data_IF_709553754792
#
_entry.id   IF_709553754792
#
_cell.length_a   1.000
_cell.length_b   1.000
_cell.length_c   1.000
_cell.angle_alpha   90.00
_cell.angle_beta   90.00
_cell.angle_gamma   90.00
#
_symmetry.space_group_name_H-M   'P 1'
#
loop_
_entity.id
_entity.type
_entity.pdbx_description
1 polymer ?
#
# COMPACT_ATOMS: atom_id res chain seq x y z
N UNK A 1 20.99 16.93 12.72
CA UNK A 1 20.03 16.16 13.04
C UNK A 1 19.71 14.98 11.46
N UNK A 2 18.63 13.99 11.72
CA UNK A 2 18.83 13.31 10.34
C UNK A 2 18.04 14.03 9.13
N UNK A 3 17.10 15.04 9.66
CA UNK A 3 16.35 16.04 8.19
C UNK A 3 17.51 16.36 7.84
N UNK A 4 18.62 17.01 8.55
CA UNK A 4 19.47 18.28 7.50
C UNK A 4 20.44 17.36 7.06
N UNK A 5 20.82 16.43 7.49
CA UNK A 5 21.76 15.43 6.54
C UNK A 5 20.62 14.80 4.81
N UNK A 6 19.42 14.52 5.78
CA UNK A 6 18.36 13.95 4.30
C UNK A 6 18.18 15.03 3.33
N UNK A 7 18.30 16.36 3.96
CA UNK A 7 17.73 17.96 2.94
C UNK A 7 19.44 17.92 1.92
N UNK A 8 20.54 17.84 2.37
CA UNK A 8 21.52 17.79 2.11
C UNK A 8 21.76 16.91 0.86
N UNK A 9 21.61 15.58 1.30
CA UNK A 9 21.93 14.61 -0.13
C UNK A 9 20.68 14.81 -0.94
N UNK A 10 19.59 15.60 -1.11
CA UNK A 10 18.14 15.64 -1.69
C UNK A 10 18.97 16.67 -3.03
N UNK A 11 19.68 17.48 -1.99
CA UNK A 11 19.97 18.73 -2.96
C UNK A 11 20.92 18.77 -3.95
N UNK A 12 21.95 17.45 -3.13
CA UNK A 12 23.26 16.87 -3.91
C UNK A 12 22.74 15.94 -4.94
N UNK A 13 21.92 15.35 -4.63
CA UNK A 13 21.19 13.82 -5.65
C UNK A 13 19.88 14.20 -6.80
N UNK A 14 19.37 14.70 -6.06
CA UNK A 14 17.50 14.87 -6.35
C UNK A 14 17.03 16.32 -6.71
N UNK A 15 17.79 17.34 -7.41
CA UNK A 15 17.45 18.76 -7.48
C UNK A 15 15.98 18.70 -7.68
N UNK A 16 15.32 19.37 -7.50
CA UNK A 16 14.32 19.17 -7.39
C UNK A 16 13.04 18.53 -6.55
N UNK A 17 13.48 17.47 -5.66
CA UNK A 17 12.89 16.99 -4.38
C UNK A 17 12.07 17.69 -4.23
N UNK A 18 10.53 17.36 -4.02
CA UNK A 18 10.02 17.79 -2.77
C UNK A 18 9.85 17.40 -1.36
N UNK A 19 10.67 17.75 -0.60
CA UNK A 19 10.39 17.18 0.87
C UNK A 19 9.73 17.75 2.12
N UNK A 20 8.15 16.67 2.22
CA UNK A 20 7.35 17.38 2.67
C UNK A 20 7.79 17.11 4.09
N UNK A 21 7.85 17.83 5.53
CA UNK A 21 7.86 17.73 6.76
C UNK A 21 6.83 17.51 7.71
N UNK A 22 6.97 16.71 8.57
CA UNK A 22 5.61 16.60 9.85
C UNK A 22 5.86 17.49 11.20
N UNK A 23 5.38 17.85 11.54
CA UNK A 23 5.78 18.71 12.86
C UNK A 23 5.69 17.76 14.34
N UNK A 24 5.48 16.52 13.87
CA UNK A 24 5.03 14.74 14.42
C UNK A 24 5.26 13.84 13.96
N UNK A 25 5.79 12.74 14.55
CA UNK A 25 5.70 11.50 13.64
C UNK A 25 4.21 11.27 13.50
N UNK A 26 3.62 11.09 12.38
CA UNK A 26 2.24 10.41 11.74
C UNK A 26 2.21 9.11 11.57
N UNK A 27 3.21 8.18 11.58
CA UNK A 27 3.74 7.30 10.58
C UNK A 27 3.46 6.96 9.76
N UNK A 28 4.11 5.88 9.26
CA UNK A 28 3.80 5.08 7.20
C UNK A 28 2.74 5.95 7.00
N UNK A 29 1.41 5.37 7.42
CA UNK A 29 0.15 5.82 6.29
C UNK A 29 0.43 7.54 5.96
N UNK A 30 0.48 8.01 7.94
CA UNK A 30 0.74 9.74 7.79
C UNK A 30 1.26 10.42 6.48
N UNK A 31 2.79 9.79 6.49
CA UNK A 31 3.78 10.17 5.16
C UNK A 31 3.57 10.10 4.03
N UNK A 32 2.61 8.62 3.69
CA UNK A 32 2.51 8.05 2.06
C UNK A 32 1.36 9.03 1.81
N UNK A 33 0.51 9.70 2.57
CA UNK A 33 -0.68 10.09 2.64
C UNK A 33 -0.65 11.70 2.20
N UNK A 34 0.39 12.32 2.67
CA UNK A 34 1.11 13.57 2.75
C UNK A 34 1.78 13.45 0.90
N UNK A 35 2.55 12.68 0.77
CA UNK A 35 3.20 12.41 0.05
C UNK A 35 2.13 12.54 -1.72
N UNK A 36 1.33 11.69 -1.10
CA UNK A 36 0.12 11.48 -2.32
C UNK A 36 -0.44 12.64 -2.40
N UNK A 37 -1.09 13.64 -1.49
CA UNK A 37 -1.55 15.17 -1.53
C UNK A 37 -0.80 16.10 -2.55
N UNK A 38 0.85 15.74 -1.61
CA UNK A 38 1.47 16.73 -2.48
C UNK A 38 1.90 16.24 -3.70
N UNK A 39 1.96 15.27 -4.14
CA UNK A 39 1.80 14.54 -5.77
C UNK A 39 1.05 15.43 -6.16
N UNK A 40 -0.86 15.36 -5.79
CA UNK A 40 -1.51 15.95 -6.74
C UNK A 40 -1.59 17.16 -6.64
N UNK A 41 -0.99 17.81 -5.52
CA UNK A 41 -0.70 19.84 -5.64
C UNK A 41 -0.24 19.59 -6.90
N UNK A 42 1.24 18.98 -7.02
CA UNK A 42 1.77 19.32 -8.05
C UNK A 42 1.58 19.02 -9.33
N UNK A 43 0.25 18.69 -9.50
CA UNK A 43 -0.24 18.08 -10.96
C UNK A 43 -0.22 16.67 -11.40
N UNK A 44 0.59 16.14 -10.42
CA UNK A 44 0.54 14.51 -11.20
C UNK A 44 -0.47 13.92 -11.01
N UNK A 45 -1.20 12.86 -12.05
CA UNK A 45 -2.28 11.94 -11.89
C UNK A 45 -1.97 10.91 -11.14
N UNK A 46 -0.93 10.25 -10.88
CA UNK A 46 -0.21 8.96 -10.58
C UNK A 46 0.81 9.43 -9.35
N UNK A 47 1.27 8.31 -7.83
CA UNK A 47 2.35 8.47 -7.39
C UNK A 47 2.73 6.85 -7.20
N UNK A 48 4.10 6.82 -6.90
CA UNK A 48 4.86 5.44 -7.21
C UNK A 48 5.47 5.60 -5.72
N UNK A 49 5.12 4.79 -4.52
CA UNK A 49 5.43 4.61 -3.30
C UNK A 49 6.18 3.58 -2.90
N UNK A 50 7.42 4.29 -2.42
CA UNK A 50 8.85 3.19 -2.66
C UNK A 50 8.77 3.43 -0.59
N UNK A 51 9.15 1.90 -0.12
CA UNK A 51 9.24 1.94 1.37
C UNK A 51 11.23 2.34 1.13
N UNK A 52 11.89 3.29 1.95
CA UNK A 52 13.27 3.63 1.98
C UNK A 52 13.85 2.90 2.63
N UNK A 53 13.87 1.42 2.84
CA UNK A 53 14.46 0.05 3.49
C UNK A 53 15.41 -0.19 2.66
N UNK A 54 15.44 -0.20 1.13
CA UNK A 54 16.50 -0.32 0.44
C UNK A 54 16.32 -1.88 -0.34
N UNK A 55 14.73 -2.50 0.26
CA UNK A 55 14.47 -3.54 -0.41
C UNK A 55 14.14 -3.92 -1.31
N UNK A 56 13.92 -2.97 -2.04
CA UNK A 56 13.58 -3.00 -3.46
C UNK A 56 14.25 -3.10 -4.67
N UNK A 57 13.74 -3.39 -5.58
CA UNK A 57 15.65 -3.20 -6.60
C UNK A 57 14.66 -2.50 -7.89
N UNK A 58 15.73 -1.15 -7.79
CA UNK A 58 15.52 -0.27 -9.27
C UNK A 58 14.29 -0.77 -10.22
N UNK A 59 14.38 -2.05 -10.84
CA UNK A 59 14.03 -2.60 -11.96
C UNK A 59 12.77 -2.74 -12.20
N UNK A 60 12.46 -2.57 -10.21
CA UNK A 60 11.05 -3.21 -9.99
C UNK A 60 10.22 -1.79 -10.02
N UNK A 61 10.52 -0.54 -10.01
CA UNK A 61 9.85 0.88 -10.04
C UNK A 61 9.70 1.00 -11.98
N UNK A 62 10.47 0.51 -12.48
CA UNK A 62 10.43 1.14 -14.26
C UNK A 62 9.58 0.00 -14.24
N UNK A 63 8.88 -1.39 -13.89
CA UNK A 63 7.95 -2.24 -14.35
C UNK A 63 6.67 -2.17 -13.37
N UNK A 64 6.36 -1.27 -12.39
CA UNK A 64 5.55 -0.93 -11.54
C UNK A 64 4.47 0.74 -12.47
N UNK A 65 6.00 1.50 -13.20
CA UNK A 65 5.69 2.75 -13.76
C UNK A 65 5.19 2.19 -14.86
N UNK A 66 5.67 1.38 -15.76
CA UNK A 66 5.19 0.66 -16.98
C UNK A 66 3.83 0.03 -16.73
N UNK A 67 3.55 -0.27 -15.71
CA UNK A 67 2.20 -0.95 -15.78
C UNK A 67 1.23 -0.36 -15.52
N UNK A 68 1.31 1.21 -14.84
CA UNK A 68 0.74 2.44 -14.39
C UNK A 68 0.50 3.04 -15.66
N UNK A 69 1.33 2.86 -16.35
CA UNK A 69 0.88 3.51 -18.16
C UNK A 69 0.04 2.53 -18.90
N UNK A 70 -0.14 1.18 -18.64
CA UNK A 70 -1.35 0.70 -19.35
C UNK A 70 -2.75 0.66 -18.87
N UNK A 71 -2.45 0.02 -17.20
CA UNK A 71 -3.69 0.30 -16.76
C UNK A 71 -3.87 1.91 -15.41
N UNK A 72 -3.70 2.80 -16.39
CA UNK A 72 -4.20 4.03 -15.05
C UNK A 72 -5.40 4.42 -14.68
N UNK A 73 -6.34 3.24 -14.46
CA UNK A 73 -7.58 3.32 -13.48
C UNK A 73 -7.17 2.48 -12.29
N UNK A 74 -5.94 1.92 -12.41
CA UNK A 74 -5.67 0.79 -11.34
C UNK A 74 -4.47 1.00 -10.65
N UNK A 75 -4.90 0.52 -9.39
CA UNK A 75 -3.55 0.49 -8.26
C UNK A 75 -3.11 -0.67 -8.53
N UNK A 76 -1.76 -0.15 -9.25
CA UNK A 76 -0.75 -1.50 -9.48
C UNK A 76 0.12 -1.85 -8.20
N UNK A 77 0.68 -2.87 -8.03
CA UNK A 77 0.86 -3.16 -6.52
C UNK A 77 1.79 -4.59 -7.17
N UNK A 78 3.01 -4.25 -6.23
CA UNK A 78 4.20 -5.09 -6.28
C UNK A 78 3.43 -6.62 -5.29
N UNK A 79 3.89 -7.35 -6.17
CA UNK A 79 3.71 -9.30 -5.48
C UNK A 79 5.13 -9.50 -5.42
N UNK A 80 5.49 -9.65 -3.86
CA UNK A 80 7.05 -9.97 -4.14
C UNK A 80 7.39 -11.18 -3.84
N UNK A 81 8.38 -11.66 -4.95
CA UNK A 81 9.11 -12.69 -4.82
C UNK A 81 10.40 -13.03 -3.67
N UNK A 82 10.12 -13.52 -3.17
CA UNK A 82 11.06 -13.91 -1.96
C UNK A 82 12.00 -14.73 -2.73
N UNK A 83 13.06 -14.25 -1.59
CA UNK A 83 14.38 -15.29 -1.59
C UNK A 83 14.10 -16.38 -0.72
N UNK A 84 15.06 -17.46 -0.47
CA UNK A 84 14.71 -18.59 0.44
C UNK A 84 15.41 -17.95 1.82
N UNK A 85 15.68 -16.98 2.23
CA UNK A 85 15.71 -16.27 3.32
C UNK A 85 15.07 -15.93 4.19
N UNK A 86 13.79 -16.06 3.74
CA UNK A 86 12.61 -15.45 4.28
C UNK A 86 12.06 -15.83 5.96
N UNK A 87 12.24 -15.29 6.62
CA UNK A 87 12.02 -16.27 7.87
C UNK A 87 10.60 -16.66 7.99
N UNK A 88 10.54 -17.38 8.40
CA UNK A 88 9.19 -18.48 8.27
C UNK A 88 8.26 -17.12 8.63
N UNK A 89 8.29 -16.81 10.16
CA UNK A 89 7.44 -16.13 11.03
C UNK A 89 6.73 -14.82 10.04
N UNK A 90 7.70 -13.97 9.10
CA UNK A 90 7.74 -12.64 8.34
C UNK A 90 6.29 -13.47 7.53
N UNK A 91 6.81 -14.91 6.91
CA UNK A 91 6.07 -15.67 5.65
C UNK A 91 4.59 -15.65 6.27
N UNK A 92 4.05 -16.46 7.54
CA UNK A 92 3.39 -16.61 7.97
C UNK A 92 2.14 -15.36 8.51
N UNK A 93 3.13 -14.41 9.26
CA UNK A 93 2.10 -13.23 9.49
C UNK A 93 1.89 -12.31 7.98
N UNK A 94 2.55 -12.61 7.19
CA UNK A 94 2.01 -12.02 5.81
C UNK A 94 0.43 -12.50 5.09
N UNK A 95 0.95 -14.22 5.24
CA UNK A 95 -0.20 -14.57 4.64
C UNK A 95 -1.46 -14.52 5.48
N UNK A 96 -1.06 -14.65 6.90
CA UNK A 96 -2.26 -14.23 7.71
C UNK A 96 -3.20 -13.06 6.85
N UNK A 97 -2.62 -11.63 6.99
CA UNK A 97 -3.01 -10.34 6.81
C UNK A 97 -3.89 -10.25 5.48
N UNK A 98 -3.54 -11.10 4.43
CA UNK A 98 -3.93 -11.44 3.29
C UNK A 98 -5.05 -11.86 3.47
N UNK A 99 -4.89 -13.21 3.98
CA UNK A 99 -6.30 -13.93 4.49
C UNK A 99 -7.22 -13.01 4.97
N UNK A 100 -7.03 -12.49 5.67
CA UNK A 100 -8.41 -11.58 6.80
C UNK A 100 -8.18 -9.88 6.08
N UNK A 101 -7.42 -9.87 4.67
CA UNK A 101 -8.01 -9.05 3.78
C UNK A 101 -9.20 -9.86 2.62
N UNK A 102 -9.08 -11.10 2.48
CA UNK A 102 -10.02 -11.89 1.94
C UNK A 102 -11.48 -11.59 2.07
N UNK A 103 -11.34 -12.31 3.93
CA UNK A 103 -12.38 -12.13 4.53
C UNK A 103 -13.59 -10.58 4.81
N UNK A 104 -12.41 -9.59 4.51
CA UNK A 104 -12.76 -8.17 4.85
C UNK A 104 -13.52 -7.64 3.58
N UNK A 105 -12.97 -8.62 2.56
CA UNK A 105 -13.41 -7.78 1.00
C UNK A 105 -14.40 -8.95 0.20
N UNK A 106 -14.54 -10.58 1.27
CA UNK A 106 -15.09 -11.33 0.21
C UNK A 106 -14.79 -11.78 -1.19
N UNK A 107 -13.20 -11.08 -1.24
CA UNK A 107 -13.07 -12.15 -2.29
C UNK A 107 -11.29 -12.24 -2.44
N UNK A 108 -10.54 -12.89 -3.42
CA UNK A 108 -9.51 -13.31 -3.29
C UNK A 108 -8.38 -12.18 -4.60
N UNK A 109 -9.09 -11.17 -4.44
CA UNK A 109 -8.06 -9.88 -5.23
C UNK A 109 -7.23 -9.66 -4.90
N UNK A 110 -7.00 -9.44 -3.43
CA UNK A 110 -5.94 -8.89 -3.18
C UNK A 110 -4.50 -10.21 -2.53
N UNK A 111 -3.74 -10.52 -3.56
CA UNK A 111 -2.50 -11.52 -3.66
C UNK A 111 -1.70 -11.15 -2.37
N UNK A 112 -0.69 -9.90 -2.07
CA UNK A 112 -0.42 -9.66 -1.01
C UNK A 112 -0.64 -8.00 -0.14
N UNK A 113 -1.09 -7.91 0.77
CA UNK A 113 -1.39 -6.91 1.37
C UNK A 113 -0.28 -5.95 2.13
N UNK A 114 0.84 -6.53 2.44
CA UNK A 114 2.13 -5.95 3.19
C UNK A 114 3.40 -5.39 2.31
N UNK A 115 3.07 -5.24 0.52
CA UNK A 115 4.25 -4.69 -0.13
C UNK A 115 3.69 -3.36 -0.54
N UNK A 116 4.82 -2.41 0.04
CA UNK A 116 4.64 -1.02 -0.14
C UNK A 116 5.17 -0.74 -1.01
N UNK A 117 5.50 -1.24 -2.12
CA UNK A 117 5.84 -0.76 -3.77
C UNK A 117 4.83 -0.68 -4.26
N UNK A 118 3.72 0.06 -4.24
CA UNK A 118 2.68 0.56 -5.20
C UNK A 118 2.33 1.63 -6.07
N UNK A 119 2.06 1.65 -7.71
CA UNK A 119 1.23 2.84 -8.09
C UNK A 119 -0.05 3.45 -8.03
N UNK A 120 -0.23 4.54 -7.22
CA UNK A 120 -1.57 4.72 -7.09
C UNK A 120 -2.38 5.95 -8.04
N UNK A 121 -3.34 5.23 -8.50
CA UNK A 121 -4.31 6.97 -9.39
C UNK A 121 -4.74 7.70 -8.36
N UNK A 122 -4.02 8.80 -8.30
CA UNK A 122 -4.22 9.61 -6.99
C UNK A 122 -5.90 10.11 -7.07
N UNK A 123 -6.31 10.94 -8.00
CA UNK A 123 -7.31 11.17 -7.25
C UNK A 123 -8.63 9.97 -6.93
N UNK A 124 -8.60 8.47 -7.21
CA UNK A 124 -9.13 7.77 -6.57
C UNK A 124 -8.77 7.52 -5.68
N UNK A 125 -7.29 7.29 -5.28
CA UNK A 125 -6.75 6.80 -3.96
C UNK A 125 -7.39 8.32 -2.71
N UNK A 126 -7.09 8.90 -3.03
CA UNK A 126 -7.06 10.53 -2.29
C UNK A 126 -8.66 10.55 -1.50
N UNK A 127 -9.38 10.25 -2.65
CA UNK A 127 -11.26 9.54 -2.07
C UNK A 127 -11.34 8.98 -0.86
N UNK A 128 -10.55 7.37 -0.80
CA UNK A 128 -10.17 6.07 0.19
C UNK A 128 -10.02 7.22 1.75
N UNK A 129 -8.66 7.71 1.79
CA UNK A 129 -8.38 8.45 2.63
C UNK A 129 -8.54 9.39 2.94
N UNK A 130 -9.49 10.39 2.34
CA UNK A 130 -10.24 11.17 3.45
C UNK A 130 -11.43 11.01 4.20
N UNK A 131 -11.84 9.90 3.94
CA UNK A 131 -13.27 9.23 4.90
C UNK A 131 -12.25 8.53 5.40
N UNK A 132 -11.40 8.47 5.99
CA UNK A 132 -10.41 7.14 6.91
C UNK A 132 -9.79 7.81 8.38
N UNK A 133 -9.57 8.75 8.32
CA UNK A 133 -8.78 9.88 9.13
C UNK A 133 -7.44 9.49 9.13
N UNK A 134 -6.34 10.73 9.51
CA UNK A 134 -5.46 10.78 9.55
C UNK A 134 -4.22 10.19 10.42
N UNK A 135 -4.57 9.23 10.60
CA UNK A 135 -3.50 8.36 11.76
C UNK A 135 -3.70 7.20 11.32
N UNK A 136 -3.07 6.56 10.10
CA UNK A 136 -2.90 5.44 9.40
C UNK A 136 -1.28 5.42 9.53
N UNK A 137 -0.99 4.25 11.02
CA UNK A 137 0.36 4.15 10.70
C UNK A 137 1.11 2.62 9.81
N UNK A 138 1.30 1.64 10.71
CA UNK A 138 1.73 0.35 9.59
C UNK A 138 0.53 -0.79 9.07
N UNK A 139 -0.77 -0.05 9.22
CA UNK A 139 -1.48 -0.69 8.68
C UNK A 139 -1.93 0.36 7.77
N UNK A 140 -1.49 1.08 7.25
CA UNK A 140 -2.10 1.91 5.83
C UNK A 140 -2.19 0.53 5.00
N UNK A 141 -0.86 0.08 4.52
CA UNK A 141 -0.53 -0.85 3.36
C UNK A 141 -2.14 -2.22 2.92
N UNK A 142 -2.63 -2.92 4.31
CA UNK A 142 -3.38 -3.57 4.36
C UNK A 142 -4.79 -2.79 4.08
N UNK A 143 -4.71 -1.71 4.88
CA UNK A 143 -6.09 -0.95 4.63
C UNK A 143 -7.01 -0.09 3.55
N UNK A 144 -5.46 0.22 3.09
CA UNK A 144 -6.17 1.13 1.37
C UNK A 144 -6.28 0.27 0.80
N UNK A 145 -5.93 -1.29 0.65
CA UNK A 145 -6.73 -2.29 -0.38
C UNK A 145 -7.92 -2.87 -0.12
N UNK A 146 -8.11 -3.03 0.71
CA UNK A 146 -9.23 -3.27 0.92
C UNK A 146 -10.06 -2.32 1.20
N UNK A 147 -9.82 -0.90 1.46
CA UNK A 147 -10.89 0.58 0.94
C UNK A 147 -10.89 0.14 -0.60
N UNK A 148 -10.18 -0.10 -1.23
CA UNK A 148 -10.01 0.42 -2.95
C UNK A 148 -11.12 -1.21 -3.54
N UNK A 149 -10.85 -1.95 -2.83
CA UNK A 149 -11.61 -3.48 -3.15
C UNK A 149 -13.52 -2.92 -3.14
N UNK A 150 -13.71 -2.42 -1.95
CA UNK A 150 -14.98 -1.87 -1.37
C UNK A 150 -15.14 -0.87 -2.32
N UNK A 151 -14.27 0.22 -2.94
CA UNK A 151 -14.99 1.08 -4.17
C UNK A 151 -14.64 0.92 -5.37
N UNK A 152 -14.58 -0.68 -5.73
CA UNK A 152 -14.57 -1.45 -6.90
C UNK A 152 -13.03 -0.98 -7.82
N UNK A 153 -12.40 -0.58 -7.42
CA UNK A 153 -11.04 -0.08 -7.80
C UNK A 153 -10.15 -1.23 -7.87
N UNK A 154 -10.08 -1.70 -9.29
CA UNK A 154 -9.26 -2.93 -9.80
C UNK A 154 -7.80 -2.56 -9.46
N UNK A 155 -7.17 -3.87 -9.19
CA UNK A 155 -5.96 -4.07 -8.79
C UNK A 155 -5.37 -4.41 -9.93
N UNK A 156 -3.54 -4.81 -10.06
CA UNK A 156 -3.12 -5.29 -10.91
C UNK A 156 -1.71 -5.17 -10.45
N UNK A 157 -1.35 -6.49 -10.63
CA UNK A 157 0.08 -7.42 -9.45
C UNK A 157 1.15 -7.42 -10.29
N UNK A 158 2.27 -6.64 -10.47
CA UNK A 158 3.85 -7.58 -10.92
C UNK A 158 4.59 -8.15 -10.18
N UNK A 159 5.29 -9.04 -10.35
CA UNK A 159 6.20 -9.36 -9.37
C UNK A 159 7.51 -8.83 -9.28
N UNK A 160 7.58 -8.72 -7.94
CA UNK A 160 8.89 -7.89 -7.76
C UNK A 160 9.75 -8.72 -6.81
N UNK A 161 11.23 -8.40 -7.54
CA UNK A 161 12.00 -9.15 -6.09
C UNK A 161 12.06 -8.52 -4.85
N UNK A 162 12.49 -9.11 -4.09
CA UNK A 162 12.29 -8.28 -2.54
C UNK A 162 13.76 -9.26 -1.93
N UNK A 163 14.33 -8.34 -1.76
CA UNK A 163 16.32 -8.67 -1.01
C UNK A 163 15.86 -8.37 0.65
N UNK A 164 15.94 -9.40 1.54
CA UNK A 164 16.13 -8.52 2.88
C UNK A 164 17.64 -8.66 3.15
N UNK A 165 17.85 -7.58 3.78
CA UNK A 165 19.35 -7.22 4.02
C UNK A 165 19.51 -7.90 5.75
N UNK A 166 20.75 -8.90 5.48
CA UNK A 166 20.69 -9.55 6.92
C UNK A 166 20.68 -8.59 8.63
N UNK A 167 21.01 -7.64 8.12
CA UNK A 167 21.33 -6.46 8.95
C UNK A 167 20.29 -5.09 9.47
N UNK A 168 19.11 -5.49 8.33
CA UNK A 168 18.11 -4.46 8.18
C UNK A 168 17.36 -4.13 9.61
N UNK A 169 17.33 -3.04 10.49
CA UNK A 169 16.88 -2.30 12.10
C UNK A 169 15.21 -2.43 11.10
N UNK A 170 14.59 -3.24 11.95
CA UNK A 170 13.21 -3.34 11.67
C UNK A 170 12.30 -1.79 12.87
N UNK A 171 11.78 -0.92 12.20
CA UNK A 171 11.63 0.09 13.25
C UNK A 171 9.98 -0.28 13.88
N UNK A 172 9.72 -1.81 13.83
CA UNK A 172 8.35 -2.41 14.10
C UNK A 172 8.41 -2.29 15.64
N UNK A 173 7.57 -1.71 16.14
CA UNK A 173 7.23 -2.14 17.60
C UNK A 173 6.20 -2.90 17.67
N UNK A 174 6.65 -3.97 18.16
CA UNK A 174 6.06 -5.41 18.51
C UNK A 174 4.27 -5.47 19.24
N UNK A 175 4.32 -4.94 20.00
CA UNK A 175 3.09 -5.03 20.76
C UNK A 175 2.11 -4.18 20.28
N UNK A 176 3.09 -2.37 19.98
CA UNK A 176 2.14 -1.40 19.80
C UNK A 176 1.38 -1.81 18.35
N UNK A 177 2.21 -1.64 17.13
CA UNK A 177 1.77 -1.75 15.98
C UNK A 177 1.26 -3.34 15.72
N UNK A 178 1.06 -4.60 16.40
CA UNK A 178 0.35 -5.53 16.37
C UNK A 178 -1.38 -5.00 16.99
N UNK A 179 -1.35 -4.18 17.62
CA UNK A 179 -2.51 -3.71 18.67
C UNK A 179 -3.20 -3.27 17.35
N UNK A 180 -2.27 -1.81 17.01
CA UNK A 180 -2.85 -0.98 15.80
C UNK A 180 -3.46 -1.89 14.28
N UNK A 181 -2.71 -3.22 14.06
CA UNK A 181 -3.26 -4.20 12.86
C UNK A 181 -4.10 -4.84 13.22
N UNK A 182 -4.51 -5.27 14.49
CA UNK A 182 -5.59 -5.83 15.47
C UNK A 182 -6.45 -5.43 15.03
N UNK A 183 -6.69 -3.93 15.38
CA UNK A 183 -7.78 -3.16 15.39
C UNK A 183 -8.10 -2.56 13.88
N UNK A 184 -7.46 -2.82 13.13
CA UNK A 184 -7.60 -2.06 11.58
C UNK A 184 -8.60 -3.34 11.25
N UNK A 185 -8.39 -4.53 11.33
CA UNK A 185 -8.67 -5.61 10.88
C UNK A 185 -10.08 -5.64 11.49
N UNK A 186 -10.54 -5.71 12.91
CA UNK A 186 -11.47 -5.50 13.50
C UNK A 186 -12.11 -4.76 12.61
N UNK A 187 -11.62 -3.32 12.75
CA UNK A 187 -12.75 -2.49 12.58
C UNK A 187 -13.11 -2.96 10.36
N UNK A 188 -12.42 -2.91 9.81
CA UNK A 188 -12.46 -3.76 8.50
C UNK A 188 -13.78 -5.00 8.30
N UNK A 189 -13.41 -5.74 9.65
CA UNK A 189 -14.24 -6.70 9.33
C UNK A 189 -15.25 -5.96 9.66
N UNK A 190 -15.84 -4.99 10.23
CA UNK A 190 -16.90 -4.56 11.09
C UNK A 190 -17.73 -3.47 9.83
N UNK A 191 -16.73 -3.31 9.20
CA UNK A 191 -17.32 -2.17 7.84
C UNK A 191 -17.34 -3.20 6.53
N UNK A 192 -17.07 -4.35 6.57
CA UNK A 192 -17.51 -5.39 5.71
C UNK A 192 -18.71 -5.91 5.64
N UNK A 193 -19.60 -5.86 6.61
CA UNK A 193 -21.06 -6.21 7.00
C UNK A 193 -21.90 -5.48 6.52
N UNK A 194 -21.98 -4.04 6.28
CA UNK A 194 -23.19 -3.44 5.63
C UNK A 194 -22.61 -3.23 4.06
N UNK A 195 -21.23 -3.92 3.86
CA UNK A 195 -21.14 -3.91 2.25
C UNK A 195 -21.56 -5.35 1.74
N UNK A 196 -21.10 -6.19 2.32
CA UNK A 196 -21.44 -7.71 2.10
C UNK A 196 -22.78 -7.89 1.13
N UNK A 197 -23.80 -7.09 0.96
CA UNK A 197 -24.89 -7.85 -0.46
C UNK A 197 -24.37 -6.96 -1.58
N UNK A 198 -23.29 -5.83 -1.29
CA UNK A 198 -23.10 -5.43 -2.75
C UNK A 198 -21.58 -6.25 -3.12
N UNK A 199 -21.02 -6.24 -2.29
CA UNK A 199 -19.40 -7.46 -2.27
C UNK A 199 -20.05 -8.72 -3.06
N UNK A 200 -20.95 -9.00 -2.46
CA UNK A 200 -21.73 -10.76 -3.17
C UNK A 200 -22.13 -10.61 -4.22
N UNK A 201 -22.87 -9.67 -4.97
CA UNK A 201 -23.32 -9.39 -6.13
C UNK A 201 -22.42 -8.63 -7.12
N UNK A 202 -21.26 -8.38 -6.97
CA UNK A 202 -20.32 -7.50 -7.86
C UNK A 202 -19.03 -9.25 -7.84
N UNK A 203 -19.29 -10.04 -6.48
CA UNK A 203 -18.86 -11.35 -6.75
C UNK A 203 -19.03 -12.02 -7.70
N UNK A 204 -20.63 -12.35 -8.08
CA UNK A 204 -21.48 -13.02 -8.93
C UNK A 204 -21.64 -12.50 -10.09
N UNK A 205 -21.77 -11.45 -10.59
CA UNK A 205 -21.56 -10.61 -11.86
C UNK A 205 -20.21 -10.51 -12.60
N UNK A 206 -19.03 -11.27 -11.44
CA UNK A 206 -17.45 -11.32 -11.84
C UNK A 206 -17.54 -12.96 -12.20
N UNK A 207 -18.29 -13.68 -12.09
CA UNK A 207 -18.07 -15.21 -12.17
C UNK A 207 -19.05 -15.42 -13.13
N UNK A 208 -19.87 -14.54 -13.23
CA UNK A 208 -20.69 -14.88 -14.60
C UNK A 208 -20.51 -13.93 -16.44
N UNK A 209 -18.82 -13.60 -15.69
CA UNK A 209 -18.08 -12.97 -17.07
C UNK A 209 -18.43 -11.77 -17.18
N UNK A 210 -19.23 -10.76 -16.78
CA UNK A 210 -19.50 -9.96 -16.97
C UNK A 210 -18.49 -8.53 -16.45
N UNK A 211 -17.81 -7.96 -17.40
CA UNK A 211 -16.53 -7.00 -16.49
C UNK A 211 -16.60 -5.83 -15.72
N UNK A 212 -16.05 -5.40 -15.49
CA UNK A 212 -16.11 -4.22 -14.28
C UNK A 212 -16.95 -2.89 -15.21
N UNK A 213 -17.27 -2.27 -14.75
CA UNK A 213 -18.28 -0.90 -15.12
C UNK A 213 -17.28 0.26 -15.49
#
# INVERSE_FOLDING_TARGET
SSVVRLEKLLDEHAPGALLVKHEQNLGKGGAVISGLEAARAAGYSHAIQVDADGQHDPKALESIHGQSCIYPDRIICGQPVFDENISRVRYYFRFLTTYLAWAETLSTEIKDALCGLRAYPLDAVLKLVRGGGRRLRMDFDPEILVRAVWADIPLHYVSVHVSYPVDGTSHFQYIRDNFYISWMHTRLLFGMLPRSPVLLARKVKRMLGRPRP
#
